data_IF_549226682542
#
_entry.id   IF_549226682542
#
_cell.length_a   1.000
_cell.length_b   1.000
_cell.length_c   1.000
_cell.angle_alpha   90.00
_cell.angle_beta   90.00
_cell.angle_gamma   90.00
#
_symmetry.space_group_name_H-M   'P 1'
#
loop_
_entity.id
_entity.type
_entity.pdbx_description
1 polymer ?
#
# COMPACT_ATOMS: atom_id res chain seq x y z
N UNK A 1 7.70 8.74 21.62
CA UNK A 1 7.78 7.42 20.42
C UNK A 1 7.92 6.56 21.00
N UNK A 2 8.16 5.09 20.30
CA UNK A 2 8.36 4.26 20.55
C UNK A 2 9.73 4.02 21.86
N UNK A 3 10.26 3.24 22.52
CA UNK A 3 10.69 3.18 23.70
C UNK A 3 12.04 2.17 23.33
N UNK A 4 11.46 0.71 22.12
CA UNK A 4 12.61 -0.28 21.94
C UNK A 4 11.96 -0.37 20.10
N UNK A 5 13.29 -0.54 19.65
CA UNK A 5 13.19 -0.62 18.16
C UNK A 5 14.13 -1.84 17.82
N UNK A 6 13.22 -3.52 17.44
CA UNK A 6 14.08 -4.12 16.95
C UNK A 6 14.16 -4.44 15.29
N UNK A 7 15.72 -4.73 14.44
CA UNK A 7 15.49 -5.21 13.42
C UNK A 7 15.90 -6.33 13.15
N UNK A 8 14.94 -7.34 12.84
CA UNK A 8 14.89 -8.89 13.29
C UNK A 8 15.31 -9.20 11.23
N UNK A 9 15.98 -10.39 11.12
CA UNK A 9 16.65 -11.28 10.39
C UNK A 9 16.07 -12.03 9.46
N UNK A 10 15.02 -12.33 9.89
CA UNK A 10 13.97 -14.05 9.57
C UNK A 10 12.55 -13.10 10.13
N UNK A 11 11.55 -13.99 9.49
CA UNK A 11 10.30 -13.81 9.62
C UNK A 11 10.18 -14.33 10.87
N UNK A 12 10.90 -15.38 11.81
CA UNK A 12 10.28 -16.36 12.30
C UNK A 12 10.75 -15.64 13.90
N UNK A 13 12.22 -14.76 13.09
CA UNK A 13 12.29 -13.60 14.85
C UNK A 13 11.71 -12.73 15.12
N UNK A 14 10.99 -12.18 13.82
CA UNK A 14 9.73 -10.70 14.03
C UNK A 14 8.20 -11.38 14.68
N UNK A 15 7.66 -12.51 14.28
CA UNK A 15 6.81 -13.35 14.88
C UNK A 15 7.23 -13.81 16.23
N UNK A 16 8.52 -14.01 16.92
CA UNK A 16 8.25 -14.17 18.23
C UNK A 16 8.75 -13.14 18.78
N UNK A 17 9.22 -11.70 18.33
CA UNK A 17 9.23 -10.62 18.70
C UNK A 17 7.90 -10.55 18.98
N UNK A 18 6.92 -10.11 18.15
CA UNK A 18 5.44 -9.93 18.49
C UNK A 18 4.71 -10.87 19.48
N UNK A 19 4.95 -12.08 19.27
CA UNK A 19 4.56 -12.89 20.56
C UNK A 19 4.89 -12.67 22.32
N UNK A 20 6.59 -11.96 22.04
CA UNK A 20 7.30 -11.61 23.62
C UNK A 20 6.24 -10.33 23.79
N UNK A 21 6.64 -9.36 23.08
CA UNK A 21 5.83 -8.22 23.43
C UNK A 21 4.79 -7.71 23.23
N UNK A 22 3.87 -9.17 22.88
CA UNK A 22 2.03 -8.75 22.20
C UNK A 22 1.47 -7.46 21.67
N UNK A 23 0.61 -6.66 22.08
CA UNK A 23 0.21 -5.58 21.75
C UNK A 23 0.84 -4.69 22.44
N UNK A 24 2.11 -4.41 22.71
CA UNK A 24 2.40 -3.30 22.85
C UNK A 24 3.68 -2.99 21.54
N UNK A 25 4.11 -4.59 20.78
CA UNK A 25 5.09 -4.30 19.65
C UNK A 25 3.66 -3.99 18.64
N UNK A 26 4.60 -3.23 17.33
CA UNK A 26 4.12 -3.14 15.75
C UNK A 26 5.48 -3.35 15.08
N UNK A 27 4.85 -4.12 13.97
CA UNK A 27 5.97 -4.40 12.83
C UNK A 27 5.52 -2.89 12.13
N UNK A 28 6.96 -2.51 11.72
CA UNK A 28 7.27 -1.17 10.81
C UNK A 28 7.81 -1.68 8.99
N UNK A 29 6.82 -1.60 8.09
CA UNK A 29 7.77 -1.48 7.14
C UNK A 29 8.38 -0.23 6.12
N UNK A 30 6.86 0.22 5.66
CA UNK A 30 6.96 1.75 5.20
C UNK A 30 7.34 2.80 5.95
N UNK A 31 6.08 2.43 7.44
CA UNK A 31 6.17 3.91 8.44
C UNK A 31 5.24 4.97 7.59
N UNK A 32 4.67 4.31 6.71
CA UNK A 32 3.71 5.81 6.00
C UNK A 32 3.02 6.16 6.52
N UNK A 33 2.29 5.06 7.47
CA UNK A 33 0.97 5.70 8.23
C UNK A 33 1.13 5.20 9.43
N UNK A 34 1.98 4.71 9.93
CA UNK A 34 2.42 4.15 11.75
C UNK A 34 3.29 5.53 12.51
N UNK A 35 4.37 5.92 11.64
CA UNK A 35 4.60 7.55 12.29
C UNK A 35 4.77 7.87 12.35
N UNK A 36 2.80 8.61 11.34
CA UNK A 36 2.70 9.75 11.45
C UNK A 36 1.30 9.73 12.42
N UNK A 37 0.45 8.78 12.28
CA UNK A 37 -0.49 7.72 13.64
C UNK A 37 0.97 8.68 14.87
N UNK A 38 1.45 7.27 15.87
CA UNK A 38 2.55 7.99 16.53
C UNK A 38 3.10 9.35 16.72
N UNK A 39 3.08 9.95 15.96
CA UNK A 39 3.59 11.51 16.04
C UNK A 39 2.06 12.32 16.45
N UNK A 40 1.34 12.06 16.02
CA UNK A 40 -0.15 12.49 16.27
C UNK A 40 -1.03 12.53 17.75
N UNK A 41 -0.42 10.88 18.22
CA UNK A 41 -0.92 10.49 19.19
C UNK A 41 -2.01 9.53 19.40
N UNK A 42 -2.45 9.43 17.79
CA UNK A 42 -3.64 8.65 17.17
C UNK A 42 -3.77 6.88 17.39
N UNK A 43 -2.19 7.00 17.81
CA UNK A 43 -2.29 5.47 18.01
C UNK A 43 -0.49 5.44 18.88
N UNK A 44 -0.50 4.07 20.11
CA UNK A 44 1.03 3.52 20.75
C UNK A 44 1.29 2.82 20.23
N UNK A 45 2.72 2.41 20.19
CA UNK A 45 3.59 1.36 20.09
C UNK A 45 4.98 1.87 20.93
N UNK A 46 5.01 0.90 21.91
CA UNK A 46 6.42 0.69 22.93
C UNK A 46 7.58 0.21 22.08
N UNK A 47 7.50 -1.15 21.24
CA UNK A 47 8.18 -1.67 20.48
C UNK A 47 7.84 -1.21 19.53
N UNK A 48 9.11 -1.26 17.96
CA UNK A 48 8.88 -1.31 16.66
C UNK A 48 9.83 -2.55 16.39
N UNK A 49 9.26 -3.58 15.13
CA UNK A 49 9.65 -4.29 14.98
C UNK A 49 9.66 -4.59 13.36
N UNK A 50 11.24 -3.93 12.83
CA UNK A 50 11.05 -3.33 11.60
C UNK A 50 11.62 -5.07 10.50
N UNK A 51 10.57 -4.85 9.54
CA UNK A 51 10.90 -6.38 8.75
C UNK A 51 11.30 -5.69 7.30
N UNK A 52 11.64 -4.48 6.65
CA UNK A 52 12.27 -3.79 5.97
C UNK A 52 13.69 -4.88 5.23
N UNK A 53 14.11 -5.43 6.44
CA UNK A 53 15.30 -5.40 5.67
C UNK A 53 15.68 -7.21 5.93
N UNK A 54 14.42 -7.65 5.99
CA UNK A 54 13.98 -9.41 5.89
C UNK A 54 14.00 -9.63 4.54
N UNK A 55 15.01 -10.55 4.25
CA UNK A 55 15.63 -11.28 2.84
C UNK A 55 13.90 -11.85 2.12
N UNK A 56 13.72 -11.73 1.06
CA UNK A 56 12.71 -12.41 0.45
C UNK A 56 11.15 -11.87 0.64
N UNK A 57 10.86 -11.06 1.25
CA UNK A 57 9.30 -10.64 1.43
C UNK A 57 9.01 -9.38 0.46
N UNK A 58 10.19 -9.20 -0.53
CA UNK A 58 9.70 -8.13 -1.42
C UNK A 58 9.75 -8.68 -3.01
N UNK A 59 9.01 -9.62 -3.00
CA UNK A 59 8.84 -10.72 -4.48
C UNK A 59 7.68 -10.44 -4.95
N UNK A 60 7.28 -10.77 -5.93
CA UNK A 60 6.15 -11.38 -6.73
C UNK A 60 6.12 -12.27 -7.29
N UNK A 61 5.50 -13.21 -7.29
CA UNK A 61 5.83 -14.50 -8.24
C UNK A 61 3.99 -14.76 -8.84
N UNK A 62 4.46 -15.85 -9.46
CA UNK A 62 3.09 -16.48 -10.34
C UNK A 62 3.58 -17.97 -9.96
N UNK A 63 2.75 -18.90 -8.92
CA UNK A 63 2.96 -19.98 -8.13
C UNK A 63 1.95 -21.24 -9.92
N UNK A 64 1.82 -22.28 -9.90
CA UNK A 64 1.39 -23.67 -10.63
C UNK A 64 0.17 -23.40 -10.77
N UNK A 65 -0.64 -22.83 -9.75
CA UNK A 65 -2.23 -22.68 -9.78
C UNK A 65 -2.53 -21.48 -10.33
N UNK A 66 -1.55 -20.93 -10.79
CA UNK A 66 -2.50 -18.99 -11.47
C UNK A 66 -2.34 -18.26 -10.47
N UNK A 67 -2.07 -18.62 -9.37
CA UNK A 67 -2.44 -17.60 -8.37
C UNK A 67 -0.86 -16.26 -8.55
N UNK A 68 -1.04 -14.70 -8.20
CA UNK A 68 0.03 -14.41 -7.91
C UNK A 68 -0.49 -14.22 -6.51
N UNK A 69 1.40 -13.94 -6.03
CA UNK A 69 1.69 -13.76 -4.38
C UNK A 69 2.59 -12.72 -4.53
N UNK A 70 1.93 -11.85 -3.53
CA UNK A 70 2.44 -10.73 -3.37
C UNK A 70 3.28 -10.59 -1.94
N UNK A 71 4.50 -10.67 -1.28
CA UNK A 71 5.51 -10.46 -0.27
C UNK A 71 4.97 -9.40 0.61
N UNK A 72 4.90 -9.26 1.79
CA UNK A 72 4.81 -8.11 2.30
C UNK A 72 5.67 -6.98 2.54
N UNK A 73 6.40 -6.77 2.23
CA UNK A 73 7.79 -6.11 1.51
C UNK A 73 7.47 -5.02 0.31
N UNK A 74 6.80 -5.86 -0.60
CA UNK A 74 6.63 -5.55 -2.25
C UNK A 74 5.91 -3.91 -1.84
N UNK A 75 6.93 -2.87 -1.79
CA UNK A 75 5.83 -1.54 -1.76
C UNK A 75 5.33 -1.28 -3.32
N UNK A 76 4.65 -0.54 -3.03
CA UNK A 76 3.36 -0.24 -4.16
C UNK A 76 4.30 0.49 -5.37
N UNK A 77 5.86 0.90 -5.57
CA UNK A 77 6.52 0.90 -6.76
C UNK A 77 6.92 -0.40 -7.28
N UNK A 78 7.38 -1.11 -6.31
CA UNK A 78 7.80 -2.94 -6.30
C UNK A 78 6.55 -3.38 -7.59
N UNK A 79 5.27 -3.23 -6.71
CA UNK A 79 4.17 -3.38 -7.76
C UNK A 79 3.63 -2.56 -9.12
N UNK A 80 3.85 -1.17 -9.04
CA UNK A 80 4.04 -0.89 -10.48
C UNK A 80 5.37 -0.94 -11.11
N UNK A 81 6.11 -1.52 -11.04
CA UNK A 81 7.66 -2.32 -12.22
C UNK A 81 7.37 -3.56 -12.25
N UNK A 82 6.11 -4.12 -11.31
CA UNK A 82 6.33 -5.58 -11.84
C UNK A 82 5.68 -6.08 -12.74
N UNK A 83 6.69 -6.52 -14.32
CA UNK A 83 5.66 -7.18 -15.62
C UNK A 83 4.61 -8.19 -15.29
N UNK A 84 4.68 -8.54 -14.41
CA UNK A 84 3.73 -9.74 -13.99
C UNK A 84 2.58 -8.57 -13.44
N UNK A 85 2.60 -7.65 -12.61
CA UNK A 85 1.57 -7.17 -12.22
C UNK A 85 0.63 -6.44 -13.24
N UNK A 86 1.43 -5.22 -14.07
CA UNK A 86 1.15 -4.92 -15.19
C UNK A 86 0.27 -5.68 -15.81
N UNK A 87 0.97 -6.99 -16.26
CA UNK A 87 0.08 -7.87 -17.35
C UNK A 87 -0.81 -8.75 -16.54
N UNK A 88 -1.13 -9.19 -15.70
CA UNK A 88 -1.68 -10.33 -14.96
C UNK A 88 -2.15 -10.18 -13.76
N UNK A 89 -2.30 -8.57 -13.39
CA UNK A 89 -3.01 -8.03 -11.97
C UNK A 89 -3.16 -6.66 -11.98
N UNK A 90 -3.40 -6.39 -14.07
CA UNK A 90 -3.36 -4.81 -13.82
C UNK A 90 -4.40 -3.85 -12.62
N UNK A 91 -5.24 -4.32 -12.63
CA UNK A 91 -6.43 -3.16 -11.02
C UNK A 91 -5.10 -3.09 -10.20
N UNK A 92 -4.44 -4.03 -9.62
CA UNK A 92 -3.68 -3.54 -8.72
C UNK A 92 -2.51 -2.54 -9.16
N UNK A 93 -1.48 -3.39 -10.21
CA UNK A 93 -0.49 -2.01 -10.52
C UNK A 93 -1.46 -0.34 -10.32
N UNK A 94 -2.22 -0.25 -11.27
CA UNK A 94 -3.02 0.96 -11.54
C UNK A 94 -3.14 1.65 -10.24
N UNK A 95 -3.85 0.94 -9.00
CA UNK A 95 -4.15 1.38 -7.85
C UNK A 95 -2.91 1.56 -7.17
N UNK A 96 -1.78 1.04 -7.25
CA UNK A 96 -0.48 1.17 -6.30
C UNK A 96 0.02 2.42 -7.05
N UNK A 97 0.09 2.12 -8.55
CA UNK A 97 0.35 3.75 -9.24
C UNK A 97 -0.15 5.06 -9.09
N UNK A 98 -1.21 4.96 -8.07
CA UNK A 98 -2.34 6.49 -7.92
C UNK A 98 -2.35 6.67 -6.50
N UNK A 99 -1.41 5.79 -5.65
CA UNK A 99 -1.24 5.77 -4.38
C UNK A 99 0.01 7.33 -4.18
N UNK A 100 -0.33 8.27 -2.84
CA UNK A 100 0.93 8.82 -2.80
C UNK A 100 1.68 9.67 -3.61
N UNK A 101 2.71 9.83 -3.63
CA UNK A 101 4.19 9.98 -4.21
C UNK A 101 4.94 9.34 -4.75
N UNK A 102 5.85 9.51 -5.28
CA UNK A 102 6.79 8.52 -5.69
C UNK A 102 7.65 8.13 -4.73
N UNK A 103 7.75 9.00 -3.80
CA UNK A 103 8.81 8.80 -2.30
C UNK A 103 7.97 7.98 -1.32
N UNK A 104 6.77 8.10 -1.30
CA UNK A 104 5.69 7.23 -0.49
C UNK A 104 5.94 5.96 -1.12
N UNK A 105 5.83 5.92 -2.53
CA UNK A 105 5.17 4.22 -2.59
C UNK A 105 6.66 3.32 -3.07
N UNK A 106 8.15 3.91 -2.65
CA UNK A 106 9.51 3.49 -1.97
C UNK A 106 9.24 3.02 -1.17
N UNK A 107 8.23 3.39 -0.16
CA UNK A 107 8.21 2.93 1.28
C UNK A 107 6.93 1.92 1.37
N UNK A 108 5.68 2.70 1.09
CA UNK A 108 4.42 2.25 1.38
C UNK A 108 4.14 0.71 1.08
N UNK A 109 4.30 -0.45 1.65
CA UNK A 109 3.56 -1.37 1.20
C UNK A 109 2.63 -1.46 0.88
N UNK A 110 1.98 -3.19 -0.08
CA UNK A 110 1.05 -3.15 -0.39
C UNK A 110 -0.02 -4.04 0.66
N UNK A 111 0.80 -4.67 1.40
CA UNK A 111 0.45 -5.62 3.36
C UNK A 111 0.04 -4.57 3.82
N UNK A 112 1.08 -3.70 4.01
CA UNK A 112 1.22 -2.09 5.27
C UNK A 112 -0.68 -1.83 4.49
N UNK A 113 -0.59 -1.22 3.47
CA UNK A 113 -2.17 -0.62 3.28
C UNK A 113 -3.39 -1.19 3.65
N UNK A 114 -2.89 -2.84 3.61
CA UNK A 114 -3.99 -3.79 4.31
C UNK A 114 -4.52 -3.77 5.35
N UNK A 115 -3.18 -3.36 5.75
CA UNK A 115 -3.32 -3.51 7.18
C UNK A 115 -3.86 -2.05 8.27
N UNK A 116 -3.15 -1.16 7.15
CA UNK A 116 -3.81 0.05 7.69
C UNK A 116 -5.83 0.44 7.72
N UNK A 117 -6.02 -0.58 7.13
CA UNK A 117 -7.91 -0.66 6.76
C UNK A 117 -8.34 0.58 6.69
N UNK A 118 -7.76 1.72 6.35
CA UNK A 118 -8.27 2.53 5.90
C UNK A 118 -9.75 2.50 4.39
N UNK A 119 -10.62 3.11 4.97
CA UNK A 119 -11.82 3.09 3.57
C UNK A 119 -11.21 3.51 2.54
N UNK A 120 -10.29 4.48 2.64
CA UNK A 120 -9.81 5.33 1.32
C UNK A 120 -8.42 4.60 0.75
N UNK A 121 -7.95 3.76 1.07
CA UNK A 121 -6.89 2.87 1.15
C UNK A 121 -7.33 1.82 -0.26
N UNK A 122 -6.45 2.69 -1.67
CA UNK A 122 -6.76 2.22 -2.84
C UNK A 122 -6.13 0.53 -3.51
N UNK A 123 -5.61 -0.17 -2.53
CA UNK A 123 -5.23 -1.08 -2.87
C UNK A 123 -6.36 -2.35 -2.74
N UNK A 124 -6.49 -2.04 -1.83
CA UNK A 124 -8.04 -2.30 -0.99
C UNK A 124 -9.12 -3.18 -2.38
N UNK A 125 -9.60 -1.99 -2.56
CA UNK A 125 -10.38 -2.20 -3.49
C UNK A 125 -10.16 -2.96 -4.82
N UNK A 126 -8.60 -2.75 -5.11
CA UNK A 126 -8.43 -3.40 -6.38
C UNK A 126 -7.90 -5.20 -5.66
N UNK A 127 -7.62 -5.43 -4.96
CA UNK A 127 -7.31 -6.48 -4.55
C UNK A 127 -8.33 -7.34 -4.09
N UNK A 128 -9.70 -6.68 -3.75
CA UNK A 128 -10.78 -7.50 -3.35
C UNK A 128 -11.67 -7.93 -5.19
N UNK A 129 -11.88 -6.89 -5.71
CA UNK A 129 -11.95 -7.22 -6.58
C UNK A 129 -11.37 -8.24 -7.67
N UNK A 130 -9.99 -8.58 -7.60
CA UNK A 130 -9.35 -9.45 -7.68
C UNK A 130 -9.63 -10.83 -7.05
N UNK A 131 -10.25 -11.02 -5.93
CA UNK A 131 -10.66 -12.01 -5.14
C UNK A 131 -9.37 -12.75 -4.27
N UNK A 132 -8.60 -11.30 -3.59
CA UNK A 132 -7.61 -11.67 -2.86
C UNK A 132 -7.78 -12.30 -1.74
N UNK A 133 -6.46 -13.27 -0.82
CA UNK A 133 -6.49 -13.78 -0.12
C UNK A 133 -5.41 -13.60 1.07
N UNK A 134 -5.39 -13.91 1.99
CA UNK A 134 -4.13 -13.17 2.95
C UNK A 134 -3.61 -14.43 3.86
N UNK A 135 -2.52 -14.36 3.79
CA UNK A 135 -1.95 -15.62 4.87
C UNK A 135 -1.23 -14.78 5.88
N UNK A 136 -1.99 -15.18 7.46
CA UNK A 136 -1.89 -14.73 8.24
C UNK A 136 -0.71 -15.95 9.20
N UNK A 137 0.61 -15.06 9.54
CA UNK A 137 1.62 -15.61 10.38
C UNK A 137 1.42 -15.40 11.75
N UNK A 138 1.78 -16.80 12.64
CA UNK A 138 2.28 -15.94 14.30
C UNK A 138 3.11 -17.58 14.66
N UNK A 139 3.72 -17.36 15.75
CA UNK A 139 4.62 -18.09 16.41
C UNK A 139 3.66 -19.69 16.83
N UNK A 140 1.78 -19.52 16.73
CA UNK A 140 1.18 -20.85 16.71
C UNK A 140 0.27 -21.17 15.75
N UNK A 141 1.50 -21.09 14.62
CA UNK A 141 0.92 -21.37 13.00
C UNK A 141 0.19 -20.53 12.22
N UNK A 142 0.19 -20.83 11.01
CA UNK A 142 -0.38 -19.94 10.21
C UNK A 142 -1.78 -20.40 9.47
N UNK A 143 -2.18 -19.15 8.91
CA UNK A 143 -4.02 -19.09 8.59
C UNK A 143 -3.99 -18.50 7.21
N UNK A 144 -5.29 -18.49 5.94
CA UNK A 144 -5.18 -17.96 5.11
C UNK A 144 -6.67 -18.16 5.24
N UNK A 145 -7.17 -16.47 4.96
CA UNK A 145 -8.68 -16.04 4.82
C UNK A 145 -8.62 -15.28 3.16
N UNK A 146 -10.06 -15.32 2.86
CA UNK A 146 -10.51 -14.00 1.86
C UNK A 146 -10.26 -13.04 2.46
N UNK A 147 -10.38 -11.87 1.51
CA UNK A 147 -9.33 -10.20 1.66
C UNK A 147 -10.53 -9.75 2.68
N UNK A 148 -12.00 -10.06 2.26
CA UNK A 148 -13.18 -9.66 2.24
C UNK A 148 -13.63 -9.76 4.18
N UNK A 149 -13.00 -11.10 4.52
CA UNK A 149 -12.90 -11.73 6.31
C UNK A 149 -12.02 -10.68 7.21
N UNK A 150 -11.35 -10.60 5.98
CA UNK A 150 -10.44 -9.49 7.22
C UNK A 150 -10.73 -7.84 7.43
N UNK A 151 -11.48 -7.73 7.31
CA UNK A 151 -12.09 -6.36 7.43
C UNK A 151 -13.58 -6.41 8.25
N UNK A 152 -13.35 -6.25 9.86
CA UNK A 152 -14.38 -6.15 10.87
C UNK A 152 -14.73 -4.14 11.31
N UNK A 153 -14.13 -3.15 10.19
CA UNK A 153 -14.62 -2.13 10.43
C UNK A 153 -13.83 -0.91 10.22
N UNK A 154 -13.69 0.23 10.12
CA UNK A 154 -12.98 1.26 9.95
C UNK A 154 -11.40 0.89 10.69
N UNK A 155 -10.98 1.04 9.73
CA UNK A 155 -9.28 0.55 10.46
C UNK A 155 -9.25 -0.42 12.00
N UNK A 156 -9.97 -2.02 11.64
CA UNK A 156 -9.96 -2.83 12.35
C UNK A 156 -10.58 -3.89 11.65
N UNK A 157 -9.41 -4.82 11.67
CA UNK A 157 -9.03 -6.26 11.04
C UNK A 157 -8.87 -7.66 11.55
N UNK A 158 -9.01 -8.14 11.17
CA UNK A 158 -9.00 -9.81 11.70
C UNK A 158 -7.51 -10.26 12.19
N UNK A 159 -6.51 -9.25 11.84
CA UNK A 159 -5.22 -9.29 12.61
C UNK A 159 -4.85 -9.37 13.97
N UNK A 160 -4.21 -10.66 14.44
CA UNK A 160 -4.26 -10.54 16.52
C UNK A 160 -2.50 -9.84 15.88
N UNK A 161 -2.29 -9.25 17.65
CA UNK A 161 -1.29 -8.53 18.05
C UNK A 161 0.05 -9.55 17.50
N UNK A 162 -0.07 -11.07 17.53
CA UNK A 162 1.14 -11.36 17.29
C UNK A 162 1.05 -11.99 15.86
N UNK A 163 0.75 -11.65 14.89
CA UNK A 163 0.17 -11.98 13.57
C UNK A 163 0.76 -11.29 12.84
N UNK A 164 1.35 -11.85 11.63
CA UNK A 164 1.90 -10.84 10.73
C UNK A 164 1.65 -11.08 9.34
N UNK A 165 1.11 -10.31 8.22
CA UNK A 165 0.58 -10.47 7.13
C UNK A 165 2.15 -11.14 6.32
N UNK A 166 2.10 -12.44 6.02
CA UNK A 166 2.91 -12.74 5.15
C UNK A 166 2.94 -13.53 3.92
N UNK A 167 2.20 -13.34 3.25
CA UNK A 167 1.37 -13.47 1.84
C UNK A 167 0.17 -12.57 1.39
N UNK A 168 0.07 -12.34 0.64
CA UNK A 168 -1.09 -12.05 -0.32
C UNK A 168 -1.39 -12.49 -1.93
N UNK A 169 -2.50 -13.26 -1.84
CA UNK A 169 -2.35 -14.07 -3.39
C UNK A 169 -3.55 -13.72 -4.03
N UNK A 170 -4.15 -13.99 -5.34
CA UNK A 170 -5.16 -13.55 -5.93
C UNK A 170 -4.79 -14.74 -7.23
N UNK A 171 -5.95 -14.97 -7.72
CA UNK A 171 -6.02 -15.58 -9.45
C UNK A 171 -5.73 -14.18 -10.23
N UNK A 172 -4.40 -14.91 -10.99
CA UNK A 172 -3.79 -13.80 -12.28
C UNK A 172 -5.27 -13.96 -12.95
N UNK A 173 -4.81 -12.79 -13.66
CA UNK A 173 -6.00 -11.99 -15.34
C UNK A 173 -5.65 -13.13 -15.96
N UNK A 174 -6.60 -14.04 -16.39
CA UNK A 174 -6.32 -14.78 -17.47
C UNK A 174 -6.73 -14.07 -19.28
N UNK A 175 -6.43 -14.42 -20.34
CA UNK A 175 -6.84 -13.95 -21.28
C UNK A 175 -8.23 -13.18 -21.90
N UNK A 176 -9.13 -14.30 -20.91
CA UNK A 176 -10.65 -14.06 -20.86
C UNK A 176 -10.81 -12.67 -19.57
N UNK A 177 -9.94 -12.25 -18.81
CA UNK A 177 -10.20 -11.44 -17.91
C UNK A 177 -9.75 -10.08 -18.20
N UNK A 178 -10.75 -9.28 -17.72
CA UNK A 178 -10.08 -7.87 -17.34
C UNK A 178 -10.24 -7.21 -16.52
N UNK A 179 -9.16 -6.13 -16.00
CA UNK A 179 -9.80 -5.13 -14.83
C UNK A 179 -9.06 -4.12 -15.05
N UNK A 180 -9.49 -2.95 -14.69
CA UNK A 180 -9.37 -1.72 -14.56
C UNK A 180 -9.33 -0.69 -13.06
N UNK A 181 -8.54 -0.13 -12.26
CA UNK A 181 -9.28 1.26 -11.09
C UNK A 181 -9.33 2.05 -11.46
N UNK A 182 -10.38 2.74 -11.21
CA UNK A 182 -10.10 4.35 -11.42
C UNK A 182 -10.52 5.05 -9.94
N UNK A 183 -9.81 6.24 -10.21
CA UNK A 183 -9.64 7.43 -8.73
C UNK A 183 -10.00 8.36 -8.64
N UNK A 184 -10.62 9.06 -8.16
CA UNK A 184 -11.53 10.67 -8.36
C UNK A 184 -10.56 11.23 -6.20
N UNK A 185 -9.69 12.27 -6.75
CA UNK A 185 -9.43 13.20 -6.28
C UNK A 185 -9.07 14.17 -5.94
N UNK A 186 -8.80 15.18 -5.13
CA UNK A 186 -9.29 16.50 -5.22
C UNK A 186 -7.93 17.34 -5.97
N UNK A 187 -6.83 16.40 -5.76
CA UNK A 187 -5.48 17.26 -7.06
C UNK A 187 -4.77 15.33 -7.80
N UNK A 188 -4.76 16.18 -8.42
CA UNK A 188 -3.61 15.06 -9.45
C UNK A 188 -2.99 13.81 -9.21
N UNK A 189 -2.24 14.28 -8.09
CA UNK A 189 -1.04 13.70 -7.51
C UNK A 189 -1.17 13.67 -5.75
N UNK A 190 -0.99 12.74 -5.13
CA UNK A 190 -1.09 12.82 -3.63
C UNK A 190 -2.41 12.88 -2.56
N UNK A 191 -3.61 12.67 -3.80
CA UNK A 191 -4.98 12.94 -3.24
C UNK A 191 -5.66 11.66 -2.73
N UNK A 192 -6.10 12.13 -1.41
CA UNK A 192 -6.68 10.97 -0.76
C UNK A 192 -7.84 10.80 -1.64
N UNK A 193 -8.64 9.12 -1.92
CA UNK A 193 -9.74 9.45 -2.53
C UNK A 193 -10.83 9.61 -2.55
N UNK A 194 -11.40 10.74 -3.31
CA UNK A 194 -13.07 10.99 -2.71
C UNK A 194 -14.00 9.88 -3.23
N UNK A 195 -13.73 9.40 -4.20
CA UNK A 195 -14.29 7.73 -4.67
C UNK A 195 -13.08 6.85 -5.32
N UNK A 196 -13.09 5.54 -4.97
CA UNK A 196 -12.34 4.73 -5.71
C UNK A 196 -13.11 3.65 -6.33
N UNK A 197 -12.85 3.09 -7.56
CA UNK A 197 -13.19 1.70 -7.98
C UNK A 197 -12.90 0.65 -8.54
N UNK A 198 -12.97 -0.40 -7.93
CA UNK A 198 -11.72 -1.21 -9.32
C UNK A 198 -13.42 -1.95 -9.96
N UNK A 199 -12.90 -2.73 -11.25
CA UNK A 199 -14.19 -3.28 -11.71
C UNK A 199 -13.28 -4.95 -12.56
N UNK A 200 -13.38 -6.13 -12.21
CA UNK A 200 -13.00 -7.13 -12.97
C UNK A 200 -14.18 -7.81 -13.37
N UNK A 201 -13.92 -7.76 -15.38
CA UNK A 201 -14.96 -9.30 -15.80
C UNK A 201 -14.28 -10.52 -16.04
N UNK A 202 -14.89 -11.25 -16.30
CA UNK A 202 -14.64 -12.41 -17.61
C UNK A 202 -15.54 -12.44 -17.90
N UNK A 203 -15.06 -12.67 -19.58
CA UNK A 203 -15.72 -12.84 -20.52
C UNK A 203 -15.59 -14.44 -21.35
N UNK A 204 -16.62 -14.58 -21.66
CA UNK A 204 -16.65 -15.64 -22.80
C UNK A 204 -17.37 -14.93 -24.02
N UNK A 205 -16.58 -15.29 -25.30
CA UNK A 205 -16.66 -14.13 -26.46
C UNK A 205 -17.01 -12.78 -26.05
N UNK A 206 -17.81 -12.02 -26.33
CA UNK A 206 -18.28 -10.60 -25.94
C UNK A 206 -18.69 -10.94 -24.74
N UNK A 207 -19.67 -11.93 -24.30
CA UNK A 207 -20.48 -11.84 -23.29
C UNK A 207 -19.82 -12.22 -21.61
N UNK A 208 -20.09 -10.92 -20.75
CA UNK A 208 -19.81 -11.35 -19.57
C UNK A 208 -20.15 -12.48 -18.22
N UNK A 209 -19.06 -13.44 -18.30
CA UNK A 209 -19.32 -14.50 -17.47
C UNK A 209 -19.02 -14.58 -15.80
N UNK A 210 -18.48 -13.39 -15.35
CA UNK A 210 -18.15 -13.16 -13.84
C UNK A 210 -18.21 -11.61 -14.00
N UNK A 211 -18.60 -10.82 -12.70
CA UNK A 211 -18.36 -9.55 -12.88
C UNK A 211 -17.58 -9.19 -11.11
N UNK A 212 -17.20 -8.18 -11.05
CA UNK A 212 -16.52 -7.65 -9.63
C UNK A 212 -16.48 -6.34 -9.68
N UNK A 213 -17.39 -5.75 -8.93
CA UNK A 213 -17.20 -4.59 -8.97
C UNK A 213 -16.75 -3.52 -7.27
N UNK A 214 -16.15 -3.18 -7.29
CA UNK A 214 -15.76 -2.65 -5.60
C UNK A 214 -15.55 -1.61 -5.58
N UNK A 215 -15.94 -0.86 -4.29
CA UNK A 215 -16.22 0.94 -3.89
C UNK A 215 -15.34 1.01 -2.80
N UNK A 216 -14.54 1.71 -3.18
CA UNK A 216 -13.64 2.54 -1.92
C UNK A 216 -14.15 4.20 -1.75
N UNK A 217 -13.99 4.71 -0.24
CA UNK A 217 -14.30 6.20 0.12
C UNK A 217 -15.89 6.29 0.19
N UNK A 218 -16.73 5.21 -0.06
CA UNK A 218 -17.85 5.35 -0.39
C UNK A 218 -18.82 4.69 0.61
N UNK A 219 -17.93 3.92 1.69
CA UNK A 219 -18.76 3.63 2.82
C UNK A 219 -17.89 3.07 4.30
N UNK A 220 -18.59 2.94 5.19
CA UNK A 220 -17.36 2.50 6.15
C UNK A 220 -16.12 1.54 6.24
N UNK A 221 -16.60 0.12 5.04
CA UNK A 221 -15.45 -0.20 4.63
C UNK A 221 -15.56 -0.12 3.33
N UNK A 222 -14.72 -0.96 1.97
CA UNK A 222 -14.60 -0.75 1.02
C UNK A 222 -15.82 -1.91 0.86
N UNK A 223 -16.50 -1.79 -0.32
CA UNK A 223 -18.03 -2.81 -0.61
C UNK A 223 -17.93 -2.98 -2.07
N UNK A 224 -18.90 -4.43 -1.61
CA UNK A 224 -19.04 -4.75 -3.30
C UNK A 224 -20.32 -4.42 -3.78
N UNK A 225 -20.83 -4.24 -5.06
CA UNK A 225 -22.20 -3.73 -5.68
C UNK A 225 -22.50 -5.50 -6.30
N UNK A 226 -22.94 -5.92 -5.85
CA UNK A 226 -23.62 -7.47 -6.30
C UNK A 226 -24.54 -7.29 -7.42
N UNK A 227 -25.36 -6.37 -7.06
CA UNK A 227 -26.82 -6.10 -7.93
C UNK A 227 -26.45 -5.32 -9.25
N UNK A 228 -25.13 -4.26 -9.45
CA UNK A 228 -24.63 -3.94 -10.63
C UNK A 228 -24.18 -5.27 -11.41
N UNK A 229 -22.88 -6.00 -10.51
CA UNK A 229 -22.59 -7.11 -11.27
C UNK A 229 -23.26 -8.22 -11.82
N UNK A 230 -24.20 -8.33 -10.99
CA UNK A 230 -25.80 -9.46 -11.74
C UNK A 230 -26.24 -8.43 -13.27
N UNK A 231 -26.49 -7.19 -13.09
CA UNK A 231 -26.86 -6.37 -14.14
C UNK A 231 -25.78 -6.29 -15.28
N UNK A 232 -24.55 -6.99 -15.17
CA UNK A 232 -23.57 -7.63 -16.65
C UNK A 232 -23.55 -8.90 -16.83
N UNK A 233 -24.23 -9.76 -16.05
CA UNK A 233 -24.20 -11.18 -16.49
C UNK A 233 -25.20 -11.49 -17.95
N UNK A 234 -24.59 -12.43 -18.76
CA UNK A 234 -25.30 -13.14 -19.12
C UNK A 234 -25.59 -12.47 -21.28
N UNK A 235 -24.81 -11.29 -21.22
CA UNK A 235 -24.85 -10.60 -22.55
C UNK A 235 -23.35 -9.59 -22.39
N UNK A 236 -23.08 -8.96 -24.12
CA UNK A 236 -22.39 -8.07 -24.31
C UNK A 236 -22.16 -6.49 -23.47
N UNK A 237 -21.30 -6.35 -23.11
CA UNK A 237 -21.21 -4.70 -22.63
C UNK A 237 -21.90 -3.70 -23.61
N UNK A 238 -22.90 -4.25 -24.39
CA UNK A 238 -23.57 -3.23 -25.90
C UNK A 238 -24.18 -2.11 -25.10
N UNK A 239 -24.73 -0.72 -25.92
CA UNK A 239 -25.45 -0.14 -25.39
C UNK A 239 -26.78 -1.03 -25.74
N UNK A 240 -27.82 -0.43 -24.86
CA UNK A 240 -29.28 -1.10 -24.22
C UNK A 240 -30.27 -1.05 -25.92
N UNK A 241 -31.22 -1.61 -26.19
CA UNK A 241 -32.17 -1.64 -26.75
C UNK A 241 -32.90 -0.40 -27.15
N UNK A 242 -33.04 0.43 -28.44
CA UNK A 242 -33.63 2.01 -28.55
C UNK A 242 -34.53 1.96 -27.02
N UNK A 243 -34.37 3.25 -26.43
CA UNK A 243 -35.38 3.77 -25.52
C UNK A 243 -35.18 3.32 -23.89
N UNK A 244 -34.02 1.91 -24.02
CA UNK A 244 -33.43 1.45 -22.58
C UNK A 244 -32.12 1.74 -22.12
N UNK A 245 -31.83 1.68 -20.75
CA UNK A 245 -30.33 2.08 -20.47
C UNK A 245 -29.58 0.43 -20.83
N UNK A 246 -28.57 0.92 -21.28
CA UNK A 246 -27.36 0.42 -21.60
C UNK A 246 -26.93 -0.89 -20.19
N UNK A 247 -26.84 -2.07 -20.35
CA UNK A 247 -26.02 -2.36 -19.15
C UNK A 247 -24.67 -1.56 -18.44
N UNK A 248 -23.80 -1.15 -19.06
CA UNK A 248 -23.28 -0.16 -18.75
C UNK A 248 -23.61 1.24 -17.56
N UNK A 249 -25.03 1.70 -18.46
CA UNK A 249 -25.50 2.56 -17.42
C UNK A 249 -26.20 1.75 -16.25
N UNK A 250 -26.91 0.81 -16.36
CA UNK A 250 -27.88 0.29 -15.57
C UNK A 250 -26.70 -0.31 -14.40
N UNK A 251 -26.08 -1.00 -14.57
CA UNK A 251 -24.55 -1.28 -13.80
C UNK A 251 -24.07 -0.28 -12.93
N UNK A 252 -23.59 0.91 -13.34
CA UNK A 252 -23.09 2.23 -12.94
C UNK A 252 -24.41 2.60 -11.92
N UNK A 253 -25.61 2.60 -12.55
CA UNK A 253 -26.31 3.43 -11.35
C UNK A 253 -26.54 2.29 -10.13
N UNK A 254 -26.98 0.91 -10.25
CA UNK A 254 -26.76 0.14 -9.11
C UNK A 254 -25.83 0.35 -7.89
N UNK A 255 -24.43 0.70 -8.76
CA UNK A 255 -23.17 0.62 -8.19
C UNK A 255 -23.54 1.78 -7.22
N UNK A 256 -24.02 2.98 -7.63
CA UNK A 256 -24.56 4.26 -7.01
C UNK A 256 -25.00 4.34 -5.64
N UNK A 257 -26.25 3.19 -6.22
CA UNK A 257 -27.24 2.93 -5.06
C UNK A 257 -26.67 2.01 -4.01
N UNK A 258 -25.54 1.17 -4.14
CA UNK A 258 -24.89 0.27 -3.20
C UNK A 258 -23.70 1.04 -2.48
N UNK A 259 -23.48 2.81 -2.96
CA UNK A 259 -22.70 3.65 -1.75
C UNK A 259 -23.67 4.07 -1.12
N UNK A 260 -22.88 4.48 0.21
CA UNK A 260 -23.61 4.61 1.26
C UNK A 260 -22.53 5.85 1.75
N UNK A 261 -22.37 6.95 1.15
CA UNK A 261 -21.24 7.81 1.49
C UNK A 261 -21.40 8.98 2.66
N UNK A 262 -20.80 9.24 3.47
CA UNK A 262 -20.84 10.41 4.74
C UNK A 262 -20.21 11.74 3.65
N UNK A 263 -20.56 12.80 4.31
CA UNK A 263 -20.33 14.05 3.43
C UNK A 263 -18.86 14.63 4.55
N UNK A 264 -17.81 15.09 4.22
CA UNK A 264 -16.72 15.57 4.63
C UNK A 264 -16.37 16.64 4.19
N UNK A 265 -14.97 17.21 4.53
CA UNK A 265 -14.94 18.16 4.06
C UNK A 265 -14.22 17.93 2.34
N UNK A 266 -14.23 17.25 2.09
CA UNK A 266 -13.86 16.15 0.57
C UNK A 266 -14.74 16.87 -0.60
N UNK A 267 -16.15 16.19 -0.05
CA UNK A 267 -16.81 16.17 -0.58
C UNK A 267 -18.23 16.04 0.29
N UNK A 268 -19.30 16.66 -0.57
CA UNK A 268 -20.44 15.41 -0.53
C UNK A 268 -21.01 14.40 -0.76
N UNK A 269 -22.30 13.89 0.40
CA UNK A 269 -22.76 12.69 -0.18
C UNK A 269 -23.21 12.73 -1.63
N UNK A 270 -24.08 12.96 -1.73
CA UNK A 270 -24.64 13.19 -3.12
C UNK A 270 -23.80 13.06 -4.51
N UNK A 271 -23.01 13.92 -4.37
CA UNK A 271 -21.78 14.36 -4.89
C UNK A 271 -20.70 12.68 -5.28
N UNK A 272 -20.62 12.22 -4.24
CA UNK A 272 -19.58 10.92 -3.92
C UNK A 272 -20.51 9.85 -4.49
N UNK A 273 -22.00 9.53 -4.56
CA UNK A 273 -22.69 8.85 -5.22
C UNK A 273 -22.59 9.43 -6.79
N UNK A 274 -22.94 10.06 -7.33
CA UNK A 274 -23.05 10.75 -8.35
C UNK A 274 -21.53 10.02 -9.03
N UNK A 275 -20.38 10.20 -8.37
CA UNK A 275 -19.12 10.09 -8.76
C UNK A 275 -18.60 8.62 -8.73
N UNK A 276 -19.27 7.85 -7.94
CA UNK A 276 -19.44 6.23 -8.01
C UNK A 276 -20.38 6.10 -9.74
N UNK A 277 -21.48 6.51 -9.86
CA UNK A 277 -21.81 6.09 -11.10
C UNK A 277 -21.37 6.43 -12.69
N UNK A 278 -20.30 7.68 -12.27
CA UNK A 278 -19.22 8.20 -13.53
C UNK A 278 -18.13 7.42 -13.41
N UNK A 279 -17.68 6.97 -12.16
CA UNK A 279 -16.61 6.36 -12.31
C UNK A 279 -16.52 4.50 -12.78
N UNK A 280 -17.90 4.10 -12.54
CA UNK A 280 -17.88 2.94 -12.55
C UNK A 280 -18.37 2.37 -14.24
N UNK A 281 -19.27 3.54 -14.74
CA UNK A 281 -19.76 3.55 -16.17
C UNK A 281 -18.26 3.85 -17.05
N UNK A 282 -17.33 4.93 -16.65
CA UNK A 282 -15.83 4.76 -17.78
C UNK A 282 -15.49 3.62 -17.26
N UNK A 283 -14.86 2.98 -16.23
CA UNK A 283 -14.24 1.51 -15.94
C UNK A 283 -14.71 0.54 -16.59
N UNK A 284 -16.11 0.53 -16.99
CA UNK A 284 -16.85 -0.30 -18.24
C UNK A 284 -16.77 -0.08 -19.24
N UNK A 285 -16.80 1.03 -19.81
CA UNK A 285 -16.40 1.71 -21.24
C UNK A 285 -14.89 0.89 -21.73
N UNK A 286 -14.11 1.72 -20.43
CA UNK A 286 -12.65 1.32 -20.79
C UNK A 286 -12.62 -0.36 -20.89
N UNK A 287 -13.02 -1.27 -20.70
CA UNK A 287 -12.86 -2.64 -20.47
C UNK A 287 -13.70 -3.07 -21.33
N UNK A 288 -15.03 -2.93 -22.24
CA UNK A 288 -15.44 -3.40 -23.64
C UNK A 288 -14.16 -3.13 -24.49
N UNK A 289 -13.76 -1.77 -25.06
CA UNK A 289 -13.25 -0.96 -25.85
C UNK A 289 -12.02 -1.61 -25.94
N UNK A 290 -11.24 -1.96 -24.31
CA UNK A 290 -9.98 -2.76 -24.17
C UNK A 290 -8.69 -1.88 -24.07
N UNK A 291 -9.01 -0.91 -23.34
CA UNK A 291 -8.43 0.05 -24.26
C UNK A 291 -7.72 0.29 -22.80
N UNK A 292 -5.87 -0.09 -22.59
CA UNK A 292 -5.07 0.33 -21.62
C UNK A 292 -4.04 1.16 -21.06
N UNK A 293 -4.44 1.74 -22.25
CA UNK A 293 -3.47 3.03 -23.25
C UNK A 293 -3.35 4.25 -22.25
N UNK A 294 -2.37 4.72 -21.77
CA UNK A 294 -2.29 5.63 -20.94
C UNK A 294 -2.88 5.82 -19.77
N UNK A 295 -3.21 4.90 -19.12
CA UNK A 295 -3.82 4.33 -18.02
C UNK A 295 -2.18 4.46 -16.41
N UNK A 296 -1.12 3.99 -17.21
CA UNK A 296 0.08 4.20 -16.80
C UNK A 296 1.23 4.35 -17.60
N UNK A 297 1.66 5.50 -16.94
CA UNK A 297 2.77 5.87 -17.68
C UNK A 297 3.99 4.83 -18.33
N UNK A 298 4.52 5.24 -19.14
CA UNK A 298 5.59 4.45 -19.60
C UNK A 298 7.01 4.35 -18.74
N UNK A 299 7.37 5.36 -18.38
CA UNK A 299 8.32 5.38 -17.74
C UNK A 299 7.88 6.27 -16.47
N UNK A 300 7.01 5.54 -15.45
CA UNK A 300 7.11 5.51 -14.05
C UNK A 300 8.27 6.50 -13.18
N UNK A 301 8.06 7.63 -12.48
CA UNK A 301 9.18 8.20 -11.33
C UNK A 301 9.57 6.90 -10.22
N UNK A 302 10.51 6.11 -10.60
CA UNK A 302 10.55 5.20 -9.83
C UNK A 302 11.89 5.74 -8.41
N UNK A 303 11.89 7.01 -8.31
CA UNK A 303 13.55 7.25 -7.64
C UNK A 303 14.13 6.37 -6.72
N UNK A 304 14.90 5.24 -7.45
CA UNK A 304 15.78 4.00 -7.00
C UNK A 304 16.65 4.06 -7.21
N UNK A 305 17.59 4.84 -8.14
CA UNK A 305 18.90 4.58 -8.72
C UNK A 305 18.87 3.69 -9.77
N UNK A 306 20.23 2.98 -8.79
CA UNK A 306 20.51 1.64 -9.42
C UNK A 306 20.11 0.19 -8.53
N UNK A 307 19.17 0.40 -7.50
CA UNK A 307 19.10 -0.88 -6.97
C UNK A 307 18.04 -1.46 -7.17
N UNK A 308 16.79 -1.05 -8.35
CA UNK A 308 15.79 -1.78 -8.26
C UNK A 308 14.55 -1.74 -7.72
N UNK A 309 14.70 -1.00 -6.25
CA UNK A 309 13.60 -0.46 -5.29
C UNK A 309 14.07 -1.33 -4.26
N UNK A 310 14.97 -2.42 -4.22
CA UNK A 310 15.45 -2.96 -3.23
C UNK A 310 16.10 -2.17 -2.15
N UNK A 311 16.45 -2.38 -0.76
CA UNK A 311 16.49 -2.29 -0.07
C UNK A 311 17.76 -2.98 0.72
N UNK A 312 18.95 -2.96 1.03
CA UNK A 312 19.78 -4.14 1.23
C UNK A 312 19.60 -4.74 2.73
N UNK A 313 19.64 -6.38 2.58
CA UNK A 313 19.21 -6.88 3.42
C UNK A 313 20.28 -7.02 4.78
N UNK A 314 19.96 -7.18 5.65
CA UNK A 314 20.33 -7.74 7.00
C UNK A 314 20.73 -8.72 7.55
N UNK A 315 22.06 -9.31 7.90
CA UNK A 315 22.54 -11.09 7.79
C UNK A 315 23.01 -10.71 9.17
N UNK A 316 22.96 -11.75 9.96
CA UNK A 316 23.42 -12.26 11.22
C UNK A 316 22.58 -12.01 12.04
N UNK A 317 22.50 -11.42 12.90
CA UNK A 317 21.58 -11.79 14.67
C UNK A 317 20.53 -10.07 14.15
N UNK A 318 19.30 -9.98 14.80
CA UNK A 318 18.66 -9.44 15.17
C UNK A 318 19.45 -8.28 16.04
N UNK A 319 19.08 -6.74 15.54
CA UNK A 319 19.22 -5.51 16.11
C UNK A 319 18.62 -5.02 16.86
N UNK A 320 18.76 -4.46 18.14
CA UNK A 320 17.87 -3.97 19.03
C UNK A 320 18.79 -2.26 19.47
N UNK A 321 17.61 -1.62 19.28
CA UNK A 321 18.32 0.07 20.10
C UNK A 321 17.15 0.54 20.84
N UNK A 322 17.86 0.98 22.24
CA UNK A 322 16.49 1.34 23.00
C UNK A 322 16.61 3.32 22.97
N UNK A 323 15.60 3.89 22.87
CA UNK A 323 15.76 5.18 23.04
C UNK A 323 16.91 6.05 23.98
N UNK A 324 16.74 5.31 25.10
CA UNK A 324 17.77 5.97 25.88
C UNK A 324 19.06 5.27 26.66
N UNK A 325 18.91 4.05 25.30
CA UNK A 325 19.77 2.62 25.10
C UNK A 325 21.20 3.23 25.06
N UNK A 326 22.48 2.58 25.67
CA UNK A 326 23.42 2.67 25.00
C UNK A 326 23.77 2.24 23.36
N UNK A 327 23.46 1.64 22.82
CA UNK A 327 23.08 1.11 21.61
C UNK A 327 23.54 2.16 20.51
N UNK A 328 24.62 2.43 20.15
CA UNK A 328 24.51 3.39 18.53
C UNK A 328 23.96 2.84 17.80
N UNK A 329 23.32 4.38 16.65
CA UNK A 329 23.22 3.62 15.42
C UNK A 329 24.77 4.22 14.34
N UNK A 330 25.66 3.06 14.17
CA UNK A 330 26.57 2.87 13.04
C UNK A 330 26.07 3.40 11.70
N UNK A 331 26.00 4.17 10.40
CA UNK A 331 25.85 4.51 9.45
C UNK A 331 27.03 5.18 8.45
N UNK A 332 26.82 5.20 7.47
CA UNK A 332 27.64 6.04 6.57
C UNK A 332 27.08 7.17 6.00
N UNK A 333 27.21 8.63 6.43
CA UNK A 333 26.46 9.70 6.08
C UNK A 333 27.53 10.87 5.29
N UNK A 334 27.15 11.21 3.72
CA UNK A 334 27.27 12.17 2.82
C UNK A 334 28.95 11.60 2.69
N UNK A 335 29.44 10.12 2.93
CA UNK A 335 30.67 9.26 2.81
C UNK A 335 31.30 9.11 3.72
N UNK A 336 31.10 9.66 5.16
CA UNK A 336 31.80 10.00 6.51
C UNK A 336 30.88 8.69 7.41
N UNK A 337 31.70 8.07 8.00
CA UNK A 337 30.89 7.29 8.94
C UNK A 337 30.72 7.87 10.24
N UNK A 338 29.47 7.63 10.76
CA UNK A 338 29.01 8.26 11.54
C UNK A 338 28.82 7.36 12.94
N UNK A 339 28.66 7.99 14.23
CA UNK A 339 27.91 6.84 15.23
C UNK A 339 27.39 7.80 15.78
N UNK A 340 26.14 7.85 16.08
CA UNK A 340 25.16 8.34 16.65
C UNK A 340 24.40 8.00 18.17
N UNK A 341 24.46 7.95 19.38
CA UNK A 341 23.90 8.02 20.65
C UNK A 341 22.47 8.62 21.25
N UNK A 342 21.57 7.76 21.28
CA UNK A 342 20.58 8.73 22.39
C UNK A 342 19.49 8.97 21.34
N UNK A 343 19.68 8.10 19.95
CA UNK A 343 18.78 8.57 18.62
C UNK A 343 17.66 7.44 18.57
N UNK A 344 17.41 6.59 19.40
CA UNK A 344 16.75 5.00 19.31
C UNK A 344 15.22 5.31 19.07
N UNK A 345 14.52 6.38 19.76
CA UNK A 345 13.23 6.62 19.57
C UNK A 345 12.76 7.79 19.06
N UNK A 346 14.22 8.47 17.68
CA UNK A 346 14.00 9.26 16.62
C UNK A 346 13.74 9.04 15.12
N UNK A 347 12.80 10.37 14.69
CA UNK A 347 12.88 9.75 13.07
C UNK A 347 14.31 10.36 12.53
N UNK A 348 14.53 9.64 11.48
CA UNK A 348 15.75 9.74 11.10
C UNK A 348 16.15 11.43 10.35
N UNK A 349 14.88 11.87 10.01
CA UNK A 349 15.13 13.34 10.32
C UNK A 349 15.95 14.63 11.15
N UNK A 350 14.73 13.56 12.74
CA UNK A 350 15.67 14.59 13.64
C UNK A 350 16.47 14.08 13.88
N UNK A 351 17.03 12.79 13.45
CA UNK A 351 18.46 12.23 13.75
C UNK A 351 20.07 13.03 13.04
N UNK A 352 19.31 13.34 11.76
CA UNK A 352 19.93 13.88 10.99
C UNK A 352 20.45 15.43 11.40
N UNK A 353 18.98 15.97 11.32
CA UNK A 353 19.08 17.59 11.71
C UNK A 353 19.76 18.00 13.57
N UNK A 354 19.31 16.97 14.02
CA UNK A 354 19.65 17.25 16.04
C UNK A 354 21.22 16.97 16.21
N UNK A 355 20.84 15.92 15.88
CA UNK A 355 22.49 15.23 16.03
C UNK A 355 23.46 15.46 15.65
N UNK A 356 23.50 15.26 13.85
CA UNK A 356 24.36 15.28 12.81
C UNK A 356 24.27 16.77 12.74
N UNK A 357 24.05 17.87 13.08
CA UNK A 357 23.52 19.28 12.11
C UNK A 357 24.08 19.35 10.65
N UNK A 358 23.06 18.28 10.23
CA UNK A 358 22.91 18.44 8.67
C UNK A 358 20.80 18.66 8.29
N UNK A 359 21.08 20.17 8.45
CA UNK A 359 20.26 20.87 8.40
C UNK A 359 19.34 21.53 7.29
N UNK A 360 19.59 21.19 6.10
CA UNK A 360 19.68 20.95 4.85
C UNK A 360 18.29 20.29 4.34
N UNK A 361 18.53 18.63 4.81
CA UNK A 361 17.01 18.01 4.75
C UNK A 361 16.00 18.66 6.24
N UNK A 362 14.77 19.36 5.22
CA UNK A 362 14.01 20.23 6.18
C UNK A 362 12.69 19.26 6.44
N UNK A 363 12.39 19.60 7.77
CA UNK A 363 11.15 19.37 8.14
C UNK A 363 10.24 20.74 7.99
N UNK A 364 9.54 19.71 6.60
CA UNK A 364 8.35 20.40 6.45
C UNK A 364 6.57 20.46 6.51
N UNK A 365 5.93 19.27 5.95
CA UNK A 365 4.48 18.74 6.75
C UNK A 365 5.06 17.93 7.57
N UNK A 366 6.07 17.57 7.79
CA UNK A 366 5.95 16.49 9.09
C UNK A 366 5.59 14.79 8.69
N UNK A 367 4.85 15.08 7.37
CA UNK A 367 3.64 13.77 7.18
C UNK A 367 3.91 13.26 5.53
N UNK A 368 5.31 13.51 5.35
CA UNK A 368 5.83 12.76 3.97
C UNK A 368 5.03 13.38 2.64
N UNK A 369 4.20 14.69 2.62
CA UNK A 369 3.67 15.05 1.86
C UNK A 369 4.59 16.23 0.80
N UNK A 370 5.22 16.88 1.43
CA UNK A 370 5.72 17.71 0.99
C UNK A 370 7.01 17.46 0.23
N UNK A 371 7.82 16.20 0.59
CA UNK A 371 9.16 16.01 -0.22
C UNK A 371 10.80 16.86 0.21
N UNK A 372 10.44 17.72 1.55
CA UNK A 372 11.54 18.24 1.91
C UNK A 372 11.93 17.40 2.65
N UNK A 373 11.96 16.44 3.23
CA UNK A 373 12.85 15.71 4.01
C UNK A 373 13.33 14.17 3.17
N UNK A 374 13.45 14.85 2.26
CA UNK A 374 14.04 13.54 1.36
C UNK A 374 15.42 13.18 1.34
N UNK A 375 15.84 11.89 1.55
CA UNK A 375 17.46 11.99 1.50
C UNK A 375 17.63 10.35 0.42
N UNK A 376 18.44 9.94 0.26
CA UNK A 376 18.97 8.73 -0.41
C UNK A 376 19.24 7.60 0.71
N UNK A 377 18.06 6.82 1.05
CA UNK A 377 18.73 5.60 1.92
C UNK A 377 18.95 4.84 0.88
N UNK A 378 20.46 4.31 1.00
CA UNK A 378 20.70 2.84 1.00
C UNK A 378 20.28 2.73 -0.56
N UNK A 379 20.51 4.01 -1.67
CA UNK A 379 20.56 4.22 -3.00
C UNK A 379 18.98 4.28 -3.44
N UNK A 380 18.03 4.46 -2.38
CA UNK A 380 16.79 4.84 -2.55
C UNK A 380 16.23 6.17 -1.81
N UNK A 381 15.39 6.78 -2.78
CA UNK A 381 14.81 8.11 -2.44
C UNK A 381 13.70 7.77 -1.49
N UNK A 382 14.13 8.39 -0.21
CA UNK A 382 13.10 8.05 0.97
C UNK A 382 12.74 9.95 1.71
N UNK A 383 11.35 9.51 2.50
CA UNK A 383 11.12 10.54 3.32
C UNK A 383 11.77 10.07 4.54
N UNK A 384 13.10 11.26 5.01
CA UNK A 384 13.36 10.72 6.30
C UNK A 384 12.41 11.07 7.82
N UNK A 385 11.58 11.78 7.37
CA UNK A 385 10.34 12.04 8.26
C UNK A 385 9.39 11.01 8.83
N UNK A 386 9.51 9.95 8.10
CA UNK A 386 8.91 8.69 7.87
C UNK A 386 9.69 7.09 8.08
N UNK A 387 10.65 7.39 8.58
CA UNK A 387 11.93 6.46 8.41
C UNK A 387 11.98 6.62 10.38
N UNK A 388 11.94 5.19 10.95
CA UNK A 388 12.63 5.64 12.44
C UNK A 388 14.72 5.69 12.36
N UNK A 389 15.31 6.28 12.89
CA UNK A 389 16.49 6.74 12.97
C UNK A 389 17.27 5.14 13.21
N UNK A 390 16.63 4.39 13.84
CA UNK A 390 17.23 3.36 13.89
C UNK A 390 17.30 2.17 13.00
N UNK A 391 16.76 2.34 11.88
CA UNK A 391 17.10 2.61 10.40
C UNK A 391 17.91 2.37 9.41
N UNK A 392 18.38 3.41 10.19
CA UNK A 392 19.77 4.07 9.55
C UNK A 392 21.25 3.24 10.10
N UNK A 393 21.62 2.14 10.83
CA UNK A 393 21.90 1.59 11.40
C UNK A 393 22.52 0.42 10.09
N UNK A 394 24.07 0.89 10.07
CA UNK A 394 24.04 -0.05 8.79
C UNK A 394 23.72 0.14 7.34
N UNK A 395 23.03 1.47 7.42
CA UNK A 395 22.53 1.95 6.17
C UNK A 395 23.95 2.54 5.81
N UNK A 396 23.83 3.32 4.11
CA UNK A 396 24.46 4.64 3.39
C UNK A 396 23.28 5.82 3.15
N UNK A 397 23.86 6.93 3.73
CA UNK A 397 22.58 8.20 3.53
C UNK A 397 23.41 9.27 2.62
N UNK A 398 22.57 9.92 1.88
CA UNK A 398 23.22 10.96 1.24
C UNK A 398 22.08 11.90 1.16
N UNK A 399 22.49 13.10 1.90
CA UNK A 399 21.39 14.50 2.36
C UNK A 399 21.54 15.57 0.78
N UNK A 400 21.07 16.32 1.29
CA UNK A 400 20.92 16.88 -0.03
C UNK A 400 22.56 17.92 0.19
N UNK A 401 23.11 18.51 1.41
CA UNK A 401 24.43 18.53 1.65
C UNK A 401 25.49 17.86 1.22
N UNK A 402 25.05 16.66 1.32
CA UNK A 402 26.43 15.75 -0.02
C UNK A 402 26.31 15.41 -1.62
N UNK A 403 25.00 16.36 -1.55
CA UNK A 403 25.44 16.32 -3.68
C UNK A 403 25.75 17.86 -3.67
N UNK A 404 26.28 18.72 -2.62
CA UNK A 404 26.57 19.84 -3.13
C UNK A 404 28.03 20.02 -3.30
#
# INVERSE_FOLDING_TARGET
>A
MWQTYYTPTSVDEALRLLAEHGPEARIIAGGTDLLVELQRGDREARVLVDVTRIGGLDRVRLDDDGLIHIGPAVTHNLAVASGLLVERGFPLALACWRVGTPQLRNRGTVAGNLVTASPANDTITALWALDAKLTLRSVRGERTLPLADFYQGVRQTALASDEMVTDVAFPALGPNRRGTFAKLALRRTHGISVVNAATVLTFDGDTVTQARITLGSVAPTIIRAPEAEGALLGAPLSAGPPGRPGRIAEAADLAAQAAVPIADIRAGADYRSEMVRVLVRRALITLRDGNKQGELPDRPAMLWGRTEGRFPRLAGKTVCHHDEGPEPIECTVNGDNVVVQGAGGKTLLAMLREDLGLTGTKEGCGEGECGTCTVWLDGIAVLSCLTPAPRAHGAHIVTVEGLA
#
